data_IF_337108719437
#
_entry.id   IF_337108719437
#
_cell.length_a   1.000
_cell.length_b   1.000
_cell.length_c   1.000
_cell.angle_alpha   90.00
_cell.angle_beta   90.00
_cell.angle_gamma   90.00
#
_symmetry.space_group_name_H-M   'P 1'
#
loop_
_entity.id
_entity.type
_entity.pdbx_description
1 polymer ?
#
# COMPACT_ATOMS: atom_id res chain seq x y z
N UNK A 1 -10.83 15.19 -0.53
CA UNK A 1 -9.66 14.15 -0.24
C UNK A 1 -9.64 12.62 -1.11
N UNK A 2 -10.77 12.56 -1.05
CA UNK A 2 -10.81 11.49 -1.84
C UNK A 2 -10.41 11.18 -3.48
N UNK A 3 -10.30 12.40 -4.61
CA UNK A 3 -9.31 12.29 -5.47
C UNK A 3 -7.79 12.78 -5.24
N UNK A 4 -7.53 12.83 -4.12
CA UNK A 4 -6.39 12.83 -3.43
C UNK A 4 -5.44 11.23 -3.55
N UNK A 5 -6.44 10.56 -2.52
CA UNK A 5 -6.52 9.06 -1.78
C UNK A 5 -6.14 8.37 -3.43
N UNK A 6 -6.99 8.43 -4.56
CA UNK A 6 -6.80 7.77 -5.88
C UNK A 6 -5.46 7.92 -6.46
N UNK A 7 -4.45 9.23 -6.29
CA UNK A 7 -2.98 9.29 -6.86
C UNK A 7 -2.18 7.81 -5.91
N UNK A 8 -2.71 7.63 -5.19
CA UNK A 8 -1.95 6.76 -4.44
C UNK A 8 -1.57 5.19 -5.11
N UNK A 9 -2.62 4.84 -5.14
CA UNK A 9 -2.45 3.52 -6.40
C UNK A 9 -1.66 3.87 -7.23
N UNK A 10 -2.28 4.98 -8.04
CA UNK A 10 -1.34 5.61 -9.40
C UNK A 10 0.27 5.30 -9.30
N UNK A 11 0.65 5.97 -8.52
CA UNK A 11 2.05 5.90 -8.37
C UNK A 11 2.70 4.52 -7.60
N UNK A 12 1.74 4.25 -6.62
CA UNK A 12 2.37 3.01 -6.21
C UNK A 12 2.59 1.95 -7.31
N UNK A 13 1.18 1.46 -8.11
CA UNK A 13 1.27 0.09 -8.71
C UNK A 13 1.52 0.22 -10.21
N UNK A 14 0.99 1.80 -10.94
CA UNK A 14 1.03 1.84 -11.91
C UNK A 14 2.57 2.61 -12.34
N UNK A 15 3.19 3.01 -11.72
CA UNK A 15 4.71 3.73 -12.05
C UNK A 15 5.72 2.26 -10.98
N UNK A 16 4.95 2.81 -9.94
CA UNK A 16 6.77 2.21 -9.08
C UNK A 16 6.65 0.31 -9.57
N UNK A 17 5.49 -0.30 -9.29
CA UNK A 17 5.53 -1.81 -9.14
C UNK A 17 5.92 -2.10 -11.07
N UNK A 18 5.39 -1.10 -11.97
CA UNK A 18 5.68 -1.70 -13.36
C UNK A 18 7.25 -1.17 -13.38
N UNK A 19 7.88 -0.24 -13.35
CA UNK A 19 9.42 -0.05 -13.11
C UNK A 19 9.71 -1.05 -12.66
N UNK A 20 9.44 -1.55 -11.53
CA UNK A 20 10.18 -2.77 -10.93
C UNK A 20 9.93 -4.01 -11.84
N UNK A 21 9.47 -4.37 -11.86
CA UNK A 21 8.83 -5.43 -12.91
C UNK A 21 9.29 -5.36 -14.46
N UNK A 22 9.67 -4.37 -14.75
CA UNK A 22 10.51 -4.23 -15.92
C UNK A 22 11.69 -4.59 -16.02
N UNK A 23 12.31 -3.75 -14.90
CA UNK A 23 14.23 -3.94 -14.49
C UNK A 23 13.95 -5.64 -14.04
N UNK A 24 13.26 -6.42 -13.70
CA UNK A 24 13.20 -7.72 -13.50
C UNK A 24 13.17 -8.94 -15.00
N UNK A 25 12.23 -8.73 -15.78
CA UNK A 25 11.89 -8.40 -17.02
C UNK A 25 13.42 -8.64 -18.07
N UNK A 26 13.76 -7.34 -17.87
CA UNK A 26 15.03 -6.94 -18.49
C UNK A 26 16.02 -7.56 -18.75
N UNK A 27 16.29 -7.70 -16.71
CA UNK A 27 17.50 -8.38 -16.61
C UNK A 27 17.36 -9.68 -16.39
N UNK A 28 15.70 -10.73 -17.04
CA UNK A 28 16.10 -11.70 -17.11
C UNK A 28 15.99 -12.60 -15.88
N UNK A 29 15.48 -11.97 -15.26
CA UNK A 29 15.41 -12.58 -14.11
C UNK A 29 13.95 -13.19 -13.45
N UNK A 30 13.31 -14.27 -14.47
CA UNK A 30 11.73 -14.59 -14.41
C UNK A 30 12.11 -15.80 -15.13
N UNK A 31 10.88 -16.62 -14.85
CA UNK A 31 10.70 -18.22 -15.35
C UNK A 31 11.76 -19.32 -15.06
N UNK A 32 12.48 -19.50 -15.50
CA UNK A 32 13.43 -20.40 -15.28
C UNK A 32 14.86 -20.35 -15.30
N UNK A 33 15.00 -19.01 -16.02
CA UNK A 33 16.12 -18.20 -15.55
C UNK A 33 16.21 -17.55 -13.73
N UNK A 34 14.99 -17.97 -13.12
CA UNK A 34 15.06 -17.24 -11.90
C UNK A 34 16.19 -18.23 -11.15
N UNK A 35 17.45 -17.71 -10.71
CA UNK A 35 18.07 -18.39 -9.44
C UNK A 35 17.38 -19.06 -8.13
N UNK A 36 17.64 -19.84 -7.60
CA UNK A 36 16.91 -20.62 -6.48
C UNK A 36 17.37 -20.02 -5.38
N UNK A 37 15.64 -20.13 -4.90
CA UNK A 37 15.66 -19.22 -3.27
C UNK A 37 15.90 -17.70 -3.48
N UNK A 38 15.94 -16.97 -4.43
CA UNK A 38 15.57 -15.44 -4.31
C UNK A 38 14.41 -15.65 -4.34
N UNK A 39 13.44 -14.53 -3.37
CA UNK A 39 12.17 -14.18 -3.57
C UNK A 39 12.14 -12.37 -3.05
N UNK A 40 11.20 -12.28 -3.67
CA UNK A 40 10.35 -10.71 -3.24
C UNK A 40 11.48 -9.53 -2.97
N UNK A 41 12.10 -9.30 -2.12
CA UNK A 41 13.22 -7.75 -1.91
C UNK A 41 14.48 -8.93 -2.90
N UNK A 42 14.47 -9.31 -2.59
CA UNK A 42 16.19 -10.61 -3.11
C UNK A 42 16.13 -10.14 -4.26
N UNK A 43 15.17 -10.99 -5.05
CA UNK A 43 15.16 -10.66 -6.56
C UNK A 43 15.01 -9.24 -7.14
N UNK A 44 14.36 -8.37 -6.56
CA UNK A 44 14.65 -7.28 -7.08
C UNK A 44 15.93 -6.43 -6.77
N UNK A 45 16.30 -6.68 -5.97
CA UNK A 45 17.69 -6.36 -5.59
C UNK A 45 18.87 -6.74 -6.48
N UNK A 46 18.66 -8.14 -6.67
CA UNK A 46 19.20 -8.94 -8.15
C UNK A 46 19.06 -8.00 -9.14
N UNK A 47 18.24 -8.30 -9.81
CA UNK A 47 18.19 -7.78 -10.99
C UNK A 47 18.35 -6.48 -11.51
N UNK A 48 18.28 -5.76 -9.89
CA UNK A 48 18.96 -3.88 -10.05
C UNK A 48 20.34 -4.13 -10.08
N UNK A 49 21.03 -5.36 -9.72
CA UNK A 49 22.49 -5.29 -9.07
C UNK A 49 23.18 -5.49 -10.80
N UNK A 50 22.59 -6.49 -11.70
CA UNK A 50 22.52 -6.80 -12.78
C UNK A 50 22.76 -5.84 -14.19
N UNK A 51 21.96 -4.56 -13.59
CA UNK A 51 21.65 -3.88 -14.82
C UNK A 51 22.22 -2.43 -14.14
N UNK A 52 22.39 -2.31 -13.23
CA UNK A 52 22.91 -1.07 -12.38
C UNK A 52 24.33 -1.01 -11.91
N UNK A 53 24.74 -2.23 -11.75
CA UNK A 53 26.03 -2.13 -10.81
C UNK A 53 25.83 -2.53 -9.66
N UNK A 54 26.64 -2.92 -8.95
CA UNK A 54 26.77 -2.80 -7.58
C UNK A 54 25.80 -1.37 -6.65
N UNK A 55 26.02 -0.54 -7.15
CA UNK A 55 25.66 0.49 -6.72
C UNK A 55 23.87 0.64 -6.98
N UNK A 56 23.30 -0.07 -7.65
CA UNK A 56 21.82 0.25 -8.18
C UNK A 56 21.20 -1.00 -7.08
N UNK A 57 22.15 -2.17 -6.32
CA UNK A 57 21.83 -2.95 -5.50
C UNK A 57 21.73 -2.16 -4.30
N UNK A 58 22.43 -1.30 -3.76
CA UNK A 58 22.89 -0.54 -2.90
C UNK A 58 21.53 0.44 -2.67
N UNK A 59 21.03 0.88 -3.34
CA UNK A 59 20.34 2.30 -3.77
C UNK A 59 18.84 1.51 -3.38
N UNK A 60 18.43 0.80 -4.41
CA UNK A 60 17.34 0.19 -4.06
C UNK A 60 16.76 -1.19 -2.94
N UNK A 61 18.15 -1.21 -2.15
CA UNK A 61 17.60 -2.15 -1.07
C UNK A 61 17.37 -1.24 0.07
N UNK A 62 18.35 0.37 -0.29
CA UNK A 62 17.98 1.40 0.75
C UNK A 62 16.53 2.10 1.02
N UNK A 63 15.97 2.10 -0.39
CA UNK A 63 14.39 2.57 -0.85
C UNK A 63 13.87 1.48 -0.16
N UNK A 64 14.01 0.11 -0.55
CA UNK A 64 13.05 -0.98 -0.24
C UNK A 64 12.95 -0.95 1.40
N UNK A 65 13.91 -0.64 2.06
CA UNK A 65 14.20 -0.60 3.85
C UNK A 65 12.88 0.43 3.89
N UNK A 66 13.24 1.51 4.01
CA UNK A 66 12.64 2.76 3.99
C UNK A 66 11.03 2.46 3.33
N UNK A 67 10.25 2.25 2.61
CA UNK A 67 8.98 1.45 1.87
C UNK A 67 8.59 0.74 3.16
N UNK A 68 9.09 -0.48 3.12
CA UNK A 68 9.30 -1.31 4.26
C UNK A 68 8.92 -0.64 5.90
N UNK A 69 9.45 0.35 6.09
CA UNK A 69 9.41 0.79 6.90
C UNK A 69 7.94 2.03 7.50
N UNK A 70 8.20 2.78 6.44
CA UNK A 70 6.71 3.33 6.22
C UNK A 70 5.51 2.36 6.04
N UNK A 71 5.35 1.40 5.17
CA UNK A 71 4.34 0.07 5.29
C UNK A 71 4.11 -0.10 6.61
N UNK A 72 5.05 -0.93 7.93
CA UNK A 72 4.63 -1.05 8.90
C UNK A 72 4.14 -0.13 9.35
N UNK A 73 4.40 1.25 9.55
CA UNK A 73 4.35 1.92 10.43
C UNK A 73 2.33 2.27 9.74
N UNK A 74 2.36 2.38 8.62
CA UNK A 74 0.68 2.55 8.09
C UNK A 74 -0.10 1.80 8.53
N UNK A 75 -0.32 0.61 8.75
CA UNK A 75 -0.68 -0.85 8.97
C UNK A 75 -0.52 -0.66 10.69
N UNK A 76 0.52 -0.76 11.33
CA UNK A 76 0.17 0.11 13.03
C UNK A 76 -1.12 0.47 13.04
N UNK A 77 -1.01 1.76 12.38
CA UNK A 77 -1.95 3.15 12.43
C UNK A 77 -3.33 2.43 11.91
N UNK A 78 -3.25 1.84 11.14
CA UNK A 78 -4.68 1.02 10.87
C UNK A 78 -5.93 0.38 11.43
N UNK A 79 -4.76 -0.83 12.43
CA UNK A 79 -4.71 -1.69 13.27
C UNK A 79 -5.66 -0.99 14.33
N UNK A 80 -4.14 0.39 15.10
CA UNK A 80 -4.92 0.96 16.06
C UNK A 80 -6.30 1.33 15.77
N UNK A 81 -6.61 2.19 14.69
CA UNK A 81 -8.21 2.65 14.25
C UNK A 81 -8.92 1.36 15.12
N UNK A 82 -8.96 0.33 14.05
CA UNK A 82 -9.65 -0.77 14.56
C UNK A 82 -9.81 -1.77 15.52
N UNK A 83 -8.71 -1.38 16.20
CA UNK A 83 -8.61 -1.90 17.69
C UNK A 83 -9.61 -0.93 18.84
N UNK A 84 -8.94 0.39 18.22
CA UNK A 84 -10.08 1.34 19.20
C UNK A 84 -11.62 1.32 18.81
N UNK A 85 -12.07 0.96 17.57
CA UNK A 85 -13.29 0.76 17.70
C UNK A 85 -13.94 -0.19 18.02
N UNK A 86 -12.94 -1.42 17.81
CA UNK A 86 -13.56 -2.58 18.26
C UNK A 86 -14.00 -2.92 19.92
N UNK A 87 -12.47 -2.58 20.81
CA UNK A 87 -12.15 -2.54 22.04
C UNK A 87 -12.06 -1.39 23.12
N UNK A 88 -11.98 -0.12 21.82
CA UNK A 88 -11.98 1.03 22.83
C UNK A 88 -10.21 1.55 23.01
N UNK A 89 -10.69 2.61 23.55
CA UNK A 89 -8.87 3.59 23.37
C UNK A 89 -7.94 2.51 23.83
N UNK A 90 -8.23 1.76 24.90
CA UNK A 90 -7.46 0.91 26.30
C UNK A 90 -6.63 -0.44 25.27
N UNK A 91 -7.46 -0.27 24.42
CA UNK A 91 -6.46 -1.96 23.44
C UNK A 91 -5.77 -1.31 22.40
N UNK A 92 -5.29 -0.17 22.56
CA UNK A 92 -4.47 0.44 21.85
C UNK A 92 -3.17 0.17 22.25
N UNK A 93 -2.81 0.35 23.26
CA UNK A 93 -1.43 0.24 23.55
C UNK A 93 -0.88 -1.47 23.32
N UNK A 94 -1.48 -1.98 24.20
CA UNK A 94 -1.09 -3.33 23.97
C UNK A 94 -1.00 -3.94 22.70
N UNK A 95 -2.50 -3.50 21.38
CA UNK A 95 -1.98 -3.62 19.94
C UNK A 95 -0.89 -3.48 19.42
N UNK A 96 -0.67 -1.83 19.87
CA UNK A 96 0.90 -1.49 19.24
C UNK A 96 2.12 -2.87 19.63
N UNK A 97 1.98 -3.36 21.35
CA UNK A 97 2.96 -4.02 21.44
C UNK A 97 3.19 -5.22 21.01
N UNK A 98 1.94 -5.62 20.92
CA UNK A 98 1.74 -7.37 19.93
C UNK A 98 2.08 -6.84 19.00
N UNK A 99 1.26 -5.89 17.99
CA UNK A 99 2.33 -5.35 16.50
C UNK A 99 3.72 -5.41 16.17
N UNK A 100 4.50 -4.88 17.26
CA UNK A 100 5.66 -4.84 17.10
C UNK A 100 6.77 -6.59 17.38
N UNK A 101 5.91 -7.16 18.24
CA UNK A 101 6.58 -7.92 18.72
C UNK A 101 6.20 -9.21 17.18
N UNK A 102 4.79 -9.14 16.63
CA UNK A 102 4.68 -9.87 15.57
C UNK A 102 5.65 -9.52 14.25
N UNK A 103 6.02 -8.46 14.04
CA UNK A 103 7.20 -7.99 13.09
C UNK A 103 7.96 -8.73 13.36
N UNK A 104 8.42 -8.53 14.71
CA UNK A 104 10.23 -9.45 15.12
C UNK A 104 9.70 -11.38 14.33
N UNK A 105 8.81 -11.82 14.86
CA UNK A 105 8.58 -12.99 14.62
C UNK A 105 8.11 -13.68 12.86
N UNK A 106 7.52 -12.24 12.60
CA UNK A 106 7.01 -12.53 11.17
C UNK A 106 8.45 -12.32 9.97
N UNK A 107 9.46 -11.65 10.47
CA UNK A 107 11.00 -11.83 9.80
C UNK A 107 11.83 -13.22 9.75
N UNK A 108 11.16 -14.36 10.90
CA UNK A 108 11.68 -15.76 10.75
C UNK A 108 10.60 -16.34 10.35
N UNK A 109 9.81 -15.74 10.03
CA UNK A 109 8.05 -16.99 9.03
C UNK A 109 8.33 -17.30 7.62
N UNK A 110 8.25 -18.09 6.93
CA UNK A 110 8.59 -18.89 4.86
C UNK A 110 7.32 -17.44 4.14
N UNK A 111 8.14 -16.88 3.51
CA UNK A 111 7.57 -15.49 2.77
C UNK A 111 5.72 -16.00 2.15
N UNK A 112 5.95 -17.07 1.71
CA UNK A 112 4.74 -17.96 0.95
C UNK A 112 3.56 -18.09 2.31
N UNK A 113 4.13 -18.25 3.35
CA UNK A 113 3.24 -18.33 4.66
C UNK A 113 2.36 -17.03 5.03
N UNK A 114 3.58 -15.99 5.08
CA UNK A 114 3.23 -14.94 5.28
C UNK A 114 2.06 -14.17 4.15
N UNK A 115 2.57 -14.42 3.33
CA UNK A 115 1.53 -14.12 2.24
C UNK A 115 0.03 -14.56 2.09
N UNK A 116 0.27 -15.87 2.05
CA UNK A 116 -1.22 -16.23 1.98
C UNK A 116 -1.85 -16.57 3.16
N UNK A 117 -1.73 -15.94 4.26
CA UNK A 117 -2.32 -15.22 5.82
C UNK A 117 -2.74 -13.96 5.37
N UNK A 118 -2.19 -13.58 4.89
CA UNK A 118 -2.47 -11.87 4.41
C UNK A 118 -3.20 -11.60 3.47
N UNK A 119 -3.44 -12.44 2.21
CA UNK A 119 -4.19 -12.64 1.20
C UNK A 119 -5.49 -13.80 1.58
N UNK A 120 -5.45 -14.22 2.65
CA UNK A 120 -6.58 -14.42 3.77
C UNK A 120 -7.64 -13.55 4.17
N UNK A 121 -6.65 -12.99 5.27
CA UNK A 121 -7.04 -11.74 5.95
C UNK A 121 -7.66 -10.30 4.98
N UNK A 122 -7.04 -9.81 3.77
CA UNK A 122 -7.04 -9.02 2.88
C UNK A 122 -8.77 -9.32 2.33
N UNK A 123 -8.60 -10.56 1.72
CA UNK A 123 -9.95 -11.08 1.34
C UNK A 123 -11.27 -11.04 2.42
N UNK A 124 -10.82 -12.16 3.20
CA UNK A 124 -12.16 -11.41 4.44
C UNK A 124 -12.43 -9.72 4.86
N UNK A 125 -11.33 -8.62 4.99
CA UNK A 125 -11.52 -7.64 4.85
C UNK A 125 -12.39 -6.60 3.32
N UNK A 126 -12.06 -7.19 2.65
CA UNK A 126 -12.20 -6.50 1.24
C UNK A 126 -13.93 -6.76 0.77
N UNK A 127 -14.22 -8.18 1.25
CA UNK A 127 -15.77 -8.86 0.54
C UNK A 127 -16.33 -7.83 1.89
N UNK A 128 -16.83 -7.42 2.82
CA UNK A 128 -17.41 -6.78 3.49
C UNK A 128 -17.74 -5.11 3.05
N UNK A 129 -16.53 -4.89 2.66
CA UNK A 129 -16.08 -3.23 2.12
C UNK A 129 -17.08 -3.11 0.76
N UNK A 130 -16.86 -3.87 0.04
CA UNK A 130 -17.51 -4.00 -1.70
C UNK A 130 -18.67 -3.97 -1.86
N UNK A 131 -19.07 -4.78 -0.66
CA UNK A 131 -20.80 -5.08 -0.55
C UNK A 131 -21.60 -3.21 -0.13
N UNK A 132 -20.45 -2.96 1.04
CA UNK A 132 -21.15 -1.45 1.42
C UNK A 132 -20.93 -0.15 0.38
N UNK A 133 -19.51 -0.22 -0.32
CA UNK A 133 -19.37 0.31 -1.19
C UNK A 133 -20.56 0.24 -2.69
N UNK A 134 -21.03 -0.81 -2.98
CA UNK A 134 -22.03 -1.28 -3.74
C UNK A 134 -23.09 -0.65 -3.71
N UNK A 135 -23.76 -0.66 -2.14
CA UNK A 135 -24.44 -0.11 -1.47
C UNK A 135 -24.85 1.49 -1.71
N UNK A 136 -23.49 2.00 -1.56
CA UNK A 136 -23.10 2.81 -1.81
C UNK A 136 -23.13 4.29 -2.36
N UNK A 137 -23.04 3.46 -3.72
CA UNK A 137 -22.59 3.81 -5.46
C UNK A 137 -23.26 5.07 -5.28
N UNK A 138 -24.72 5.17 -5.01
CA UNK A 138 -25.56 6.33 -5.39
C UNK A 138 -25.40 6.99 -4.70
N UNK A 139 -24.59 7.04 -3.39
CA UNK A 139 -24.55 8.50 -2.25
C UNK A 139 -23.41 8.99 -2.92
N UNK A 140 -21.92 8.45 -3.16
CA UNK A 140 -20.86 8.62 -3.46
C UNK A 140 -21.18 9.47 -4.83
N UNK A 141 -22.03 8.55 -5.98
CA UNK A 141 -22.20 9.78 -7.05
C UNK A 141 -22.80 11.07 -6.69
N UNK A 142 -23.87 11.40 -6.00
CA UNK A 142 -24.21 12.33 -5.61
C UNK A 142 -22.99 13.63 -5.08
N UNK A 143 -22.07 12.93 -3.91
CA UNK A 143 -21.47 13.38 -3.43
C UNK A 143 -20.07 14.32 -4.45
N UNK A 144 -20.34 13.36 -5.50
CA UNK A 144 -19.10 13.61 -6.20
C UNK A 144 -19.62 14.50 -7.36
N UNK A 145 -21.11 14.71 -7.79
CA UNK A 145 -21.69 15.56 -8.57
C UNK A 145 -21.73 17.19 -7.62
N UNK A 146 -22.16 17.22 -6.40
CA UNK A 146 -21.87 18.56 -5.79
C UNK A 146 -20.54 18.82 -5.66
N UNK A 147 -19.52 18.29 -5.26
CA UNK A 147 -18.06 18.37 -4.98
C UNK A 147 -17.70 19.35 -6.41
N UNK A 148 -17.92 18.60 -7.51
CA UNK A 148 -17.25 19.28 -8.89
C UNK A 148 -18.66 20.31 -9.40
N UNK A 149 -19.72 20.18 -8.68
CA UNK A 149 -20.38 21.37 -9.18
C UNK A 149 -20.05 22.87 -8.59
N UNK A 150 -19.56 23.21 -6.80
CA UNK A 150 -18.68 23.83 -6.10
C UNK A 150 -17.64 24.16 -6.76
N UNK A 151 -16.90 23.68 -7.23
CA UNK A 151 -15.52 23.78 -7.93
C UNK A 151 -15.91 24.33 -9.34
N UNK A 152 -16.81 24.55 -9.90
CA UNK A 152 -16.74 25.05 -11.37
C UNK A 152 -17.44 26.32 -10.84
N UNK A 153 -18.15 26.83 -9.97
CA UNK A 153 -18.83 27.94 -9.05
C UNK A 153 -17.54 28.85 -8.58
N UNK A 154 -16.91 27.80 -7.52
CA UNK A 154 -15.66 29.11 -7.37
C UNK A 154 -14.29 29.23 -8.56
N UNK A 155 -14.60 28.34 -9.26
CA UNK A 155 -13.26 28.46 -10.36
C UNK A 155 -14.17 29.84 -11.59
N UNK A 156 -15.41 30.13 -11.58
CA UNK A 156 -16.37 31.44 -12.63
C UNK A 156 -16.24 32.29 -11.41
N UNK A 157 -16.39 32.14 -10.08
CA UNK A 157 -16.34 33.49 -9.10
C UNK A 157 -14.87 34.15 -8.92
N UNK A 158 -14.21 33.64 -9.41
CA UNK A 158 -12.68 33.95 -9.16
C UNK A 158 -12.11 33.79 -7.52
N UNK A 159 -12.78 32.36 -6.71
CA UNK A 159 -12.46 32.24 -5.72
C UNK A 159 -13.07 32.56 -4.11
N UNK A 160 -14.18 33.52 -4.34
CA UNK A 160 -14.95 34.24 -3.24
C UNK A 160 -15.69 33.09 -2.62
N UNK A 161 -16.11 31.85 -2.80
CA UNK A 161 -17.15 31.06 -1.85
C UNK A 161 -16.83 29.78 -1.53
N UNK A 162 -15.62 30.04 -1.06
CA UNK A 162 -15.25 28.19 -0.54
C UNK A 162 -15.38 28.63 1.63
N UNK A 163 -15.53 29.64 1.57
CA UNK A 163 -15.83 29.84 3.63
C UNK A 163 -17.24 30.34 3.80
N UNK A 164 -17.61 29.84 2.96
CA UNK A 164 -19.43 30.16 3.45
C UNK A 164 -20.10 28.67 3.37
#
# INVERSE_FOLDING_TARGET
>A
EGLVAMLEPLIDTLIICTMTALVIVISGQWGDALPEGLEGAALSAHAFSLTLGNTGSLIVGGSLTLFAFSTIIAWSYYGDRSASYLFGEIAVVPYRIIYVCLVVVGATIPLRLVWNLADIANVLMIAPNLVVLWLMAGKVREMKDDYFRRMKIAKATGGASLEA
#
